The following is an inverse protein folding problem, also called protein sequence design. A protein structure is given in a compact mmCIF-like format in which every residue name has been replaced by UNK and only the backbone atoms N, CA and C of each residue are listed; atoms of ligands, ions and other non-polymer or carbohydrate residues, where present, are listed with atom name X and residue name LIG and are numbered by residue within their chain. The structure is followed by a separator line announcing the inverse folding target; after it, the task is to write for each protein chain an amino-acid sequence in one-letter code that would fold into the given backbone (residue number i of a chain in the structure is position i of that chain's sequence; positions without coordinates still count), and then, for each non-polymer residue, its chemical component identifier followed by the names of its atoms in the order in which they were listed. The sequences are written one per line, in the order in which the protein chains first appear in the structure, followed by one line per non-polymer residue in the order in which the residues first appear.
data_IF_636476939381
#
_entry.id   IF_636476939381
#
_cell.length_a   1.000
_cell.length_b   1.000
_cell.length_c   1.000
_cell.angle_alpha   90.00
_cell.angle_beta   90.00
_cell.angle_gamma   90.00
#
_symmetry.space_group_name_H-M   'P 1'
#
loop_
_entity.id
_entity.type
_entity.pdbx_description
1 polymer ?
#
# COMPACT_ATOMS: atom_id res chain seq x y z
N UNK A 1 22.05 -18.44 -18.19
CA UNK A 1 21.72 -18.69 -16.53
C UNK A 1 20.42 -18.78 -16.49
N UNK A 2 19.71 -19.73 -15.50
CA UNK A 2 18.57 -19.98 -15.59
C UNK A 2 18.59 -18.42 -13.82
N UNK A 3 17.54 -17.65 -14.38
CA UNK A 3 17.27 -16.66 -13.62
C UNK A 3 16.80 -17.18 -12.26
N UNK A 4 17.17 -16.93 -10.59
CA UNK A 4 16.98 -17.57 -9.59
C UNK A 4 15.94 -15.95 -8.68
N UNK A 5 14.75 -16.29 -8.35
CA UNK A 5 14.18 -15.25 -7.52
C UNK A 5 14.31 -15.68 -6.25
N UNK A 6 13.94 -14.83 -5.50
CA UNK A 6 13.73 -15.22 -4.34
C UNK A 6 12.02 -14.45 -3.48
N UNK A 7 11.39 -14.78 -2.65
CA UNK A 7 10.38 -14.60 -1.89
C UNK A 7 10.71 -14.39 -0.69
N UNK A 8 10.84 -13.06 -0.30
CA UNK A 8 10.92 -12.72 1.35
C UNK A 8 9.62 -12.76 2.10
N UNK A 9 9.13 -13.41 3.20
CA UNK A 9 8.05 -13.29 3.69
C UNK A 9 8.45 -13.55 5.66
N UNK A 10 6.95 -12.49 6.24
CA UNK A 10 7.03 -12.75 7.33
C UNK A 10 5.61 -13.48 8.36
N UNK A 11 5.02 -13.98 7.10
CA UNK A 11 3.56 -14.42 7.46
C UNK A 11 3.42 -15.16 6.04
N UNK A 12 3.15 -16.53 5.83
CA UNK A 12 2.80 -17.12 4.63
C UNK A 12 1.31 -16.51 4.30
N UNK A 13 1.12 -15.89 3.76
CA UNK A 13 -0.83 -15.35 3.46
C UNK A 13 -1.26 -16.63 2.08
N UNK A 14 -2.65 -15.88 1.37
CA UNK A 14 -2.88 -16.68 0.66
C UNK A 14 -1.74 -16.09 -0.58
N UNK A 15 -1.83 -14.78 -0.84
CA UNK A 15 -0.89 -14.21 -2.14
C UNK A 15 0.92 -14.81 -2.24
N UNK A 16 1.01 -14.99 -0.72
CA UNK A 16 2.10 -16.00 -0.84
C UNK A 16 2.49 -17.02 -1.29
N UNK A 17 1.21 -17.93 -1.08
CA UNK A 17 1.08 -19.34 -1.77
C UNK A 17 0.98 -19.16 -3.30
N UNK A 18 0.54 -18.64 -3.47
CA UNK A 18 0.25 -18.16 -5.15
C UNK A 18 0.78 -17.93 -6.21
N UNK A 19 2.01 -17.31 -5.18
CA UNK A 19 3.23 -16.48 -6.09
C UNK A 19 3.71 -18.24 -5.88
N UNK A 20 4.22 -18.67 -5.26
CA UNK A 20 4.55 -19.75 -5.10
C UNK A 20 4.11 -20.80 -6.19
N UNK A 21 2.96 -21.17 -5.81
CA UNK A 21 2.08 -21.81 -6.93
C UNK A 21 2.76 -21.31 -8.84
N UNK A 22 2.79 -19.69 -9.07
CA UNK A 22 2.63 -19.87 -9.87
C UNK A 22 4.38 -19.51 -10.75
N UNK A 23 5.39 -19.27 -9.70
CA UNK A 23 6.54 -19.94 -9.86
C UNK A 23 6.73 -21.27 -10.45
N UNK A 24 6.32 -21.87 -9.70
CA UNK A 24 6.49 -23.41 -10.00
C UNK A 24 5.86 -23.56 -11.45
N UNK A 25 4.64 -23.33 -11.40
CA UNK A 25 3.65 -23.45 -13.00
C UNK A 25 4.55 -22.84 -14.18
N UNK A 26 5.47 -21.54 -13.94
CA UNK A 26 6.30 -21.71 -14.79
C UNK A 26 7.54 -21.74 -15.33
N UNK A 27 7.90 -22.90 -13.81
CA UNK A 27 9.14 -23.63 -14.37
C UNK A 27 10.27 -22.82 -13.48
N UNK A 28 10.12 -21.53 -12.79
CA UNK A 28 11.01 -20.36 -12.11
C UNK A 28 11.35 -21.12 -11.40
N UNK A 29 12.50 -21.02 -11.03
CA UNK A 29 13.10 -21.40 -9.47
C UNK A 29 12.78 -19.76 -8.54
N UNK A 30 12.48 -20.06 -7.58
CA UNK A 30 11.79 -19.19 -6.43
C UNK A 30 12.50 -19.57 -5.04
N UNK A 31 13.03 -19.01 -4.65
CA UNK A 31 13.45 -19.41 -2.92
C UNK A 31 12.32 -18.75 -2.06
N UNK A 32 11.57 -19.60 -1.44
CA UNK A 32 10.79 -19.05 -0.38
C UNK A 32 11.88 -18.63 1.23
N UNK A 33 12.54 -17.33 1.75
CA UNK A 33 12.97 -16.97 2.96
C UNK A 33 11.94 -16.39 3.77
N UNK A 34 12.00 -17.24 4.48
CA UNK A 34 11.65 -16.00 6.20
C UNK A 34 12.38 -15.23 6.68
N UNK A 35 11.38 -14.23 6.05
CA UNK A 35 12.34 -12.75 7.21
C UNK A 35 12.72 -12.76 8.23
N UNK A 36 12.17 -13.58 9.44
CA UNK A 36 12.42 -13.99 10.69
C UNK A 36 13.51 -14.39 11.02
N UNK A 37 13.94 -15.52 10.45
CA UNK A 37 14.86 -16.64 10.66
C UNK A 37 16.50 -15.71 9.91
N UNK A 38 16.09 -14.22 9.29
CA UNK A 38 17.62 -13.72 8.66
C UNK A 38 18.12 -12.97 9.76
N UNK A 39 19.29 -12.82 9.68
CA UNK A 39 20.47 -12.13 9.84
C UNK A 39 21.52 -11.67 9.03
N UNK A 40 21.43 -10.50 8.88
CA UNK A 40 22.47 -9.83 7.89
C UNK A 40 23.38 -9.10 8.35
N UNK A 41 24.65 -9.84 7.61
CA UNK A 41 26.27 -8.67 7.88
C UNK A 41 26.24 -6.97 6.95
N UNK A 42 25.98 -6.23 7.79
CA UNK A 42 25.94 -4.93 7.12
C UNK A 42 26.96 -4.27 6.29
N UNK A 43 28.03 -4.75 7.00
CA UNK A 43 29.43 -4.65 6.33
C UNK A 43 30.04 -4.98 5.50
N UNK A 44 29.52 -6.82 5.62
CA UNK A 44 29.78 -7.20 3.79
C UNK A 44 29.02 -7.16 2.89
N UNK A 45 29.87 -6.32 2.29
CA UNK A 45 28.99 -5.63 0.72
C UNK A 45 28.78 -6.87 -0.87
N UNK A 46 29.27 -8.21 -0.18
CA UNK A 46 29.10 -9.32 -1.10
C UNK A 46 27.94 -9.46 -1.23
N UNK A 47 27.46 -10.00 -2.35
CA UNK A 47 26.02 -10.39 -2.91
C UNK A 47 25.72 -11.59 -2.14
N UNK A 48 24.57 -11.79 -1.48
CA UNK A 48 24.04 -12.89 -0.83
C UNK A 48 23.46 -14.36 -1.92
N UNK A 49 24.04 -14.91 -2.55
CA UNK A 49 23.22 -16.01 -3.50
C UNK A 49 22.06 -16.88 -2.73
N UNK A 50 21.76 -16.49 -1.96
CA UNK A 50 20.32 -16.96 -1.45
C UNK A 50 19.32 -16.07 -1.64
N UNK A 51 19.44 -14.93 -2.11
CA UNK A 51 18.46 -14.22 -2.63
C UNK A 51 18.49 -13.79 -4.13
N UNK A 52 19.28 -14.81 -4.54
CA UNK A 52 18.95 -14.83 -6.22
C UNK A 52 19.09 -13.70 -6.70
N UNK A 53 18.64 -13.30 -8.20
CA UNK A 53 18.82 -12.04 -8.78
C UNK A 53 17.85 -10.99 -8.22
N UNK A 54 17.08 -11.57 -7.91
CA UNK A 54 15.89 -10.60 -8.05
C UNK A 54 14.88 -10.89 -6.28
N UNK A 55 14.72 -10.38 -5.54
CA UNK A 55 13.94 -10.16 -4.49
C UNK A 55 12.35 -10.21 -4.36
N UNK A 56 11.40 -10.89 -4.10
CA UNK A 56 10.29 -10.06 -3.67
C UNK A 56 9.88 -10.02 -2.60
N UNK A 57 9.77 -8.72 -1.99
CA UNK A 57 9.55 -8.43 -0.30
C UNK A 57 7.83 -8.66 -0.52
N UNK A 58 7.76 -9.35 0.31
CA UNK A 58 6.12 -9.41 0.82
C UNK A 58 5.92 -9.26 2.27
N UNK A 59 6.77 -8.78 3.39
CA UNK A 59 6.70 -9.21 4.69
C UNK A 59 5.44 -8.28 4.96
N UNK A 60 4.63 -8.45 6.00
CA UNK A 60 3.49 -8.00 6.56
C UNK A 60 3.74 -6.72 7.27
N UNK A 61 4.91 -7.12 7.99
CA UNK A 61 5.22 -5.96 9.09
C UNK A 61 6.35 -4.59 8.10
N UNK A 62 5.59 -3.47 8.04
CA UNK A 62 6.91 -2.73 7.15
C UNK A 62 7.85 -2.15 6.88
N UNK A 63 8.49 -1.93 8.37
CA UNK A 63 9.76 -2.08 8.44
C UNK A 63 10.65 -2.54 8.75
N UNK A 64 10.12 -3.97 8.74
CA UNK A 64 11.15 -5.43 8.61
C UNK A 64 11.44 -5.43 6.96
N UNK A 65 10.11 -5.47 6.15
CA UNK A 65 9.98 -5.46 4.62
C UNK A 65 10.81 -4.52 3.97
N UNK A 66 10.78 -2.91 4.88
CA UNK A 66 11.70 -1.72 4.58
C UNK A 66 13.32 -1.87 4.76
N UNK A 67 13.40 -2.61 5.86
CA UNK A 67 14.94 -2.61 6.29
C UNK A 67 15.79 -4.07 5.68
N UNK A 68 15.10 -4.63 5.93
CA UNK A 68 15.86 -5.98 4.94
C UNK A 68 16.10 -5.04 2.96
N UNK A 69 14.56 -4.93 2.37
CA UNK A 69 15.15 -3.96 1.03
C UNK A 69 16.45 -3.32 1.27
N UNK A 70 16.45 -2.39 2.41
CA UNK A 70 17.42 -1.51 2.13
C UNK A 70 18.67 -2.00 2.28
N UNK A 71 18.99 -3.27 2.99
CA UNK A 71 20.09 -4.11 3.01
C UNK A 71 20.16 -4.66 1.80
N UNK A 72 19.51 -5.17 1.28
CA UNK A 72 19.61 -6.19 -0.08
C UNK A 72 20.13 -5.18 -1.52
N UNK A 73 19.52 -3.78 -1.21
CA UNK A 73 20.00 -2.89 -2.81
C UNK A 73 21.22 -2.69 -2.63
N UNK A 74 21.36 -2.68 -0.70
CA UNK A 74 23.22 -2.16 -0.48
C UNK A 74 23.90 -2.90 -0.90
N UNK A 75 23.24 -4.05 -1.44
CA UNK A 75 24.10 -5.80 -1.66
C UNK A 75 23.99 -5.94 -2.89
N UNK A 76 23.64 -4.54 -3.58
CA UNK A 76 23.25 -5.15 -5.14
C UNK A 76 22.16 -6.15 -5.67
N UNK A 77 21.43 -6.20 -4.40
CA UNK A 77 20.45 -7.25 -4.95
C UNK A 77 18.89 -6.73 -5.02
N UNK A 78 18.29 -6.83 -6.25
CA UNK A 78 17.63 -5.94 -6.91
C UNK A 78 16.09 -6.53 -6.05
N UNK A 79 15.40 -5.37 -5.52
CA UNK A 79 14.11 -5.48 -4.46
C UNK A 79 12.66 -5.43 -5.00
N UNK A 80 11.72 -5.77 -5.39
CA UNK A 80 10.19 -5.52 -6.32
C UNK A 80 9.44 -5.72 -4.25
N UNK A 81 8.51 -4.46 -4.08
CA UNK A 81 9.33 -2.91 -4.64
C UNK A 81 10.54 -2.41 -4.13
N UNK A 82 10.94 -1.51 -4.54
CA UNK A 82 12.47 -0.92 -4.50
C UNK A 82 11.95 -0.04 -3.39
N UNK A 83 13.16 0.34 -2.41
CA UNK A 83 13.35 1.27 -1.17
C UNK A 83 12.72 2.31 -1.17
N UNK A 84 12.81 2.70 -2.27
CA UNK A 84 11.98 4.16 -2.87
C UNK A 84 10.95 3.98 -2.79
N UNK A 85 10.03 3.04 -3.00
CA UNK A 85 8.72 2.67 -3.30
C UNK A 85 7.89 2.61 -2.11
N UNK A 86 8.91 1.13 -1.40
CA UNK A 86 8.08 0.74 -0.25
C UNK A 86 8.21 2.04 1.01
N UNK A 87 9.33 2.37 1.12
CA UNK A 87 9.16 4.26 2.18
C UNK A 87 8.16 5.10 1.53
N UNK A 88 7.98 5.41 0.63
CA UNK A 88 7.33 6.33 0.24
C UNK A 88 5.64 5.67 0.39
N UNK A 89 4.97 4.51 -0.33
CA UNK A 89 3.71 4.07 -0.11
C UNK A 89 3.86 3.72 1.57
N UNK A 90 4.76 3.52 2.73
CA UNK A 90 4.36 2.70 3.54
C UNK A 90 3.88 4.06 4.52
N UNK A 91 4.68 5.34 4.19
CA UNK A 91 3.92 6.91 4.67
C UNK A 91 2.94 7.41 4.46
N UNK A 92 1.81 7.59 4.96
CA UNK A 92 0.50 8.16 4.18
C UNK A 92 0.80 9.51 4.32
N UNK A 93 1.55 10.16 4.80
CA UNK A 93 1.55 11.46 4.77
C UNK A 93 3.02 12.13 3.41
N UNK A 94 3.71 11.01 3.28
CA UNK A 94 4.79 11.36 2.31
C UNK A 94 4.29 11.25 0.89
N UNK A 95 3.19 9.94 0.89
CA UNK A 95 2.93 9.45 0.07
C UNK A 95 1.58 10.65 -0.96
N UNK A 96 1.04 11.17 0.11
CA UNK A 96 -0.30 12.08 -0.14
C UNK A 96 0.26 13.54 -0.70
N UNK A 97 1.74 13.79 0.17
CA UNK A 97 2.36 14.94 -0.52
C UNK A 97 2.76 14.98 -2.12
N UNK A 98 3.35 13.03 -2.20
CA UNK A 98 3.77 13.45 -3.67
C UNK A 98 2.68 13.17 -4.82
N UNK A 99 1.68 12.56 -4.56
CA UNK A 99 0.89 12.46 -5.03
C UNK A 99 0.25 14.20 -5.51
N UNK A 100 -0.17 14.92 -4.31
CA UNK A 100 -0.62 16.08 -4.97
C UNK A 100 0.00 16.63 -5.73
N UNK A 101 1.59 16.90 -5.04
CA UNK A 101 3.15 17.41 -6.13
C UNK A 101 2.53 17.16 -7.70
N UNK A 102 2.22 16.26 -7.77
CA UNK A 102 2.26 15.42 -9.45
C UNK A 102 0.89 16.08 -9.63
N UNK A 103 -0.38 16.51 -9.09
CA UNK A 103 -1.42 17.21 -9.94
C UNK A 103 -2.37 16.12 -9.68
N UNK A 104 -2.08 15.15 -8.77
CA UNK A 104 -3.02 13.68 -9.04
C UNK A 104 -4.13 14.13 -8.04
N UNK A 105 -5.34 14.08 -8.18
CA UNK A 105 -6.36 14.25 -7.16
C UNK A 105 -6.19 13.23 -6.17
N UNK A 106 -6.25 14.15 -4.86
CA UNK A 106 -6.04 13.24 -3.84
C UNK A 106 -7.16 14.21 -3.03
N UNK A 107 -8.15 13.33 -1.30
CA UNK A 107 -9.43 14.26 -0.77
C UNK A 107 -7.89 15.43 -0.19
N UNK A 108 -8.09 16.41 0.64
CA UNK A 108 -7.67 17.30 1.39
C UNK A 108 -7.28 16.72 2.40
N UNK A 109 -6.01 16.97 2.92
CA UNK A 109 -5.14 16.44 3.58
C UNK A 109 -4.94 17.81 4.46
N UNK A 110 -4.61 17.47 5.74
CA UNK A 110 -4.09 18.79 6.58
C UNK A 110 -3.17 17.70 7.88
N UNK A 111 -2.17 18.31 7.92
CA UNK A 111 -0.98 17.58 9.26
C UNK A 111 -0.82 18.66 10.31
N UNK A 112 -0.79 18.40 11.27
CA UNK A 112 -0.39 19.01 12.39
C UNK A 112 -0.24 18.50 13.54
N UNK A 113 0.94 19.28 14.19
CA UNK A 113 2.33 18.42 15.19
C UNK A 113 1.94 18.41 16.55
N UNK A 114 0.60 19.13 16.93
CA UNK A 114 0.19 19.69 18.09
C UNK A 114 -1.43 19.00 17.96
N UNK A 115 -1.84 18.61 19.43
CA UNK A 115 -3.39 18.69 19.28
C UNK A 115 -4.13 20.16 19.15
N UNK A 116 -3.82 21.30 19.67
CA UNK A 116 -4.45 22.97 19.49
C UNK A 116 -4.48 23.28 18.20
N UNK A 117 -3.46 23.04 17.69
CA UNK A 117 -3.16 22.73 15.83
C UNK A 117 -4.01 22.17 14.81
N UNK A 118 -4.29 21.21 15.50
CA UNK A 118 -4.92 20.14 14.99
C UNK A 118 -6.09 20.65 14.97
N UNK A 119 -6.78 20.84 16.22
CA UNK A 119 -8.29 21.31 16.24
C UNK A 119 -8.62 22.37 15.93
N UNK A 120 -7.13 23.69 15.56
CA UNK A 120 -7.32 24.99 14.89
C UNK A 120 -7.34 24.37 13.35
N UNK A 121 -6.93 24.01 12.96
CA UNK A 121 -6.96 23.64 11.72
C UNK A 121 -8.73 22.66 10.73
N UNK A 122 -9.07 22.02 12.52
CA UNK A 122 -10.39 20.98 11.86
C UNK A 122 -11.15 22.52 12.04
N UNK A 123 -11.46 23.45 12.90
CA UNK A 123 -12.21 24.51 12.70
C UNK A 123 -11.96 25.36 11.99
N UNK A 124 -10.67 25.52 11.28
CA UNK A 124 -10.83 27.05 10.26
C UNK A 124 -10.61 26.39 8.69
N UNK A 125 -10.24 25.23 8.44
CA UNK A 125 -9.94 25.15 7.24
C UNK A 125 -10.58 23.71 7.20
N UNK A 126 -10.85 22.35 7.62
CA UNK A 126 -11.20 21.10 7.23
C UNK A 126 -12.94 20.90 7.37
N UNK A 127 -12.84 21.48 8.38
CA UNK A 127 -14.63 20.87 8.66
C UNK A 127 -14.79 19.73 9.48
N UNK A 128 -16.23 19.09 9.41
CA UNK A 128 -16.49 18.48 9.87
C UNK A 128 -17.53 17.61 9.21
N UNK A 129 -18.09 16.10 8.69
CA UNK A 129 -16.79 15.36 9.66
C UNK A 129 -15.15 14.99 8.67
N UNK A 130 -14.65 14.80 9.33
CA UNK A 130 -13.10 13.99 8.76
C UNK A 130 -12.98 12.90 9.13
N UNK A 131 -11.69 12.46 9.07
CA UNK A 131 -10.69 11.56 8.82
C UNK A 131 -9.54 11.59 9.76
N UNK A 132 -8.81 10.94 10.79
CA UNK A 132 -7.70 11.07 11.59
C UNK A 132 -7.23 9.52 11.46
N UNK A 133 -6.26 9.74 10.81
CA UNK A 133 -5.29 8.57 10.54
C UNK A 133 -3.99 8.41 11.13
N UNK A 134 -3.39 7.16 11.30
CA UNK A 134 -2.19 6.79 11.81
C UNK A 134 -1.08 7.05 9.84
N UNK A 135 0.17 7.79 10.25
CA UNK A 135 0.54 7.89 8.96
C UNK A 135 1.81 6.68 8.60
N UNK A 136 2.02 5.76 9.32
CA UNK A 136 1.95 4.17 9.28
C UNK A 136 1.02 3.31 10.22
N UNK A 137 0.79 2.67 9.05
CA UNK A 137 -0.76 1.47 9.40
C UNK A 137 -1.13 1.52 8.59
N UNK A 138 -1.51 -0.10 8.16
CA UNK A 138 -2.77 -0.98 8.17
C UNK A 138 -3.91 -1.45 7.63
N UNK A 139 -4.96 -2.08 6.69
CA UNK A 139 -6.23 -2.51 7.25
C UNK A 139 -6.94 -1.51 8.04
N UNK A 140 -6.72 -0.49 8.01
CA UNK A 140 -8.28 0.49 8.66
C UNK A 140 -7.70 0.72 10.02
N UNK A 141 -6.41 -0.16 10.92
CA UNK A 141 -6.47 0.52 12.14
C UNK A 141 -6.15 1.56 12.97
N UNK A 142 -6.18 1.83 13.94
CA UNK A 142 -6.17 3.11 14.46
C UNK A 142 -6.85 4.58 13.39
N UNK A 143 -7.37 4.37 12.50
CA UNK A 143 -8.32 4.79 12.01
C UNK A 143 -9.88 5.37 12.25
N UNK A 144 -10.33 6.74 12.72
CA UNK A 144 -11.42 7.36 13.20
C UNK A 144 -12.11 8.55 12.79
N UNK A 145 -13.39 8.59 12.51
CA UNK A 145 -14.16 9.28 12.34
C UNK A 145 -13.77 10.70 13.04
N UNK A 146 -14.14 11.82 12.74
CA UNK A 146 -13.71 13.11 13.62
C UNK A 146 -15.34 13.63 13.41
N UNK A 147 -16.60 13.34 14.23
CA UNK A 147 -17.71 13.70 13.57
C UNK A 147 -18.30 15.27 13.64
N UNK A 148 -17.82 15.21 15.01
CA UNK A 148 -17.84 16.62 15.30
C UNK A 148 -16.71 17.33 16.13
N UNK A 149 -16.95 18.37 16.38
CA UNK A 149 -15.65 19.08 17.81
C UNK A 149 -15.37 18.18 18.84
N UNK A 150 -16.29 17.68 19.82
CA UNK A 150 -16.14 17.00 20.87
C UNK A 150 -15.68 15.42 20.73
N UNK A 151 -16.18 14.91 19.64
CA UNK A 151 -15.33 13.65 19.07
C UNK A 151 -13.78 13.78 19.13
N UNK A 152 -13.73 15.11 17.86
CA UNK A 152 -12.22 14.96 17.60
C UNK A 152 -11.40 15.53 18.51
N UNK A 153 -11.79 16.41 19.76
CA UNK A 153 -10.75 16.64 20.95
C UNK A 153 -10.28 15.15 21.78
N UNK A 154 -11.57 14.68 21.94
CA UNK A 154 -11.40 13.24 22.58
C UNK A 154 -10.43 12.22 22.14
N UNK A 155 -10.25 12.37 20.63
CA UNK A 155 -9.58 11.30 20.18
C UNK A 155 -8.12 12.10 19.92
N UNK A 156 -8.00 13.28 19.81
CA UNK A 156 -6.85 13.52 19.58
C UNK A 156 -6.40 13.90 20.98
N UNK A 157 -6.92 14.01 22.32
CA UNK A 157 -6.07 13.59 23.13
C UNK A 157 -5.66 12.73 23.79
N UNK A 158 -6.58 11.52 23.22
CA UNK A 158 -5.93 9.97 23.13
C UNK A 158 -4.73 9.33 22.43
N UNK A 159 -4.28 9.86 21.52
CA UNK A 159 -3.53 10.21 20.71
C UNK A 159 -2.17 10.56 21.26
N UNK A 160 -2.35 11.13 21.92
CA UNK A 160 -1.21 12.45 22.59
C UNK A 160 -0.94 11.70 23.69
N UNK A 161 -1.89 11.42 24.89
CA UNK A 161 -1.58 9.95 25.83
C UNK A 161 -0.56 8.90 25.02
N UNK A 162 -0.72 8.08 23.82
CA UNK A 162 -0.64 7.11 23.27
C UNK A 162 0.94 6.35 23.66
N UNK A 163 1.63 8.01 24.20
CA UNK A 163 2.94 7.81 24.07
C UNK A 163 4.12 7.51 23.20
N UNK A 164 3.18 7.19 21.76
CA UNK A 164 4.18 6.89 20.15
C UNK A 164 4.14 8.53 19.52
N UNK A 165 5.73 9.29 19.55
CA UNK A 165 5.48 10.76 18.99
C UNK A 165 5.04 10.29 17.43
N UNK A 166 4.67 9.02 16.87
CA UNK A 166 4.09 9.27 15.44
C UNK A 166 2.84 9.44 15.35
N UNK A 167 2.15 9.07 16.76
CA UNK A 167 0.41 9.22 16.84
C UNK A 167 0.34 10.70 17.30
N UNK A 168 1.27 11.58 17.50
CA UNK A 168 1.12 12.60 17.56
C UNK A 168 1.70 13.68 16.46
N UNK A 169 1.91 12.96 15.39
CA UNK A 169 1.75 13.41 13.96
C UNK A 169 0.36 13.58 13.09
N UNK A 170 -0.92 14.66 13.37
CA UNK A 170 -2.22 14.33 13.08
C UNK A 170 -2.40 14.74 11.91
N UNK A 171 -2.92 13.83 11.13
CA UNK A 171 -3.06 13.58 9.60
C UNK A 171 -4.48 13.30 9.91
N UNK A 172 -4.77 14.06 9.12
CA UNK A 172 -6.30 14.71 9.36
C UNK A 172 -6.91 15.14 7.30
N UNK A 173 -7.65 14.14 6.93
CA UNK A 173 -7.94 14.06 5.93
C UNK A 173 -9.69 14.49 5.51
N UNK A 174 -10.39 14.87 4.44
CA UNK A 174 -11.57 15.28 4.31
C UNK A 174 -12.59 13.85 4.64
N UNK A 175 -13.34 13.97 5.36
CA UNK A 175 -14.21 12.43 5.06
C UNK A 175 -15.01 12.71 3.69
N UNK A 176 -14.47 11.78 2.20
CA UNK A 176 -15.04 12.19 1.53
C UNK A 176 -16.20 11.65 0.97
N UNK A 177 -17.70 11.98 0.61
CA UNK A 177 -18.38 11.46 0.38
C UNK A 177 -18.88 11.16 -1.10
N UNK A 178 -18.62 9.47 -0.70
CA UNK A 178 -18.80 8.93 -1.73
C UNK A 178 -20.06 7.21 -1.64
N UNK A 179 -19.97 6.39 -2.60
CA UNK A 179 -20.65 5.33 -2.67
C UNK A 179 -19.91 4.62 -1.36
N UNK A 180 -20.66 3.72 -0.91
CA UNK A 180 -20.59 2.80 0.24
C UNK A 180 -19.44 1.55 -0.71
N UNK A 181 -18.57 2.23 -1.59
CA UNK A 181 -17.27 0.94 -1.86
C UNK A 181 -16.44 2.25 -2.31
N UNK A 182 -15.10 1.67 -2.16
CA UNK A 182 -14.18 1.68 -3.12
C UNK A 182 -12.97 1.10 -4.51
N UNK A 183 -12.33 1.60 -5.07
CA UNK A 183 -11.77 1.15 -6.36
C UNK A 183 -10.02 0.34 -5.52
N UNK A 184 -9.70 -0.75 -5.46
CA UNK A 184 -8.76 -1.28 -5.11
C UNK A 184 -8.56 -2.06 -6.76
N UNK A 185 -7.31 -0.95 -7.40
CA UNK A 185 -6.36 -1.96 -8.80
C UNK A 185 -5.50 -2.29 -8.45
N UNK A 186 -4.61 -3.28 -8.67
CA UNK A 186 -3.54 -4.12 -8.94
C UNK A 186 -3.22 -3.16 -9.93
N UNK A 187 -1.59 -3.05 -9.76
CA UNK A 187 -0.89 -2.74 -10.96
C UNK A 187 0.81 -3.54 -10.70
N UNK A 188 0.92 -3.91 -11.83
CA UNK A 188 2.34 -4.81 -12.38
C UNK A 188 2.85 -4.06 -13.34
N UNK A 189 4.03 -3.53 -12.71
CA UNK A 189 5.19 -2.73 -13.62
C UNK A 189 4.16 -1.32 -13.96
N UNK A 190 4.35 -1.42 -15.41
CA UNK A 190 3.29 -0.22 -16.36
C UNK A 190 2.12 -0.88 -16.72
N UNK A 191 1.42 -1.87 -16.00
CA UNK A 191 0.49 -2.63 -16.53
C UNK A 191 -0.60 -2.59 -15.30
N UNK A 192 -2.17 -2.42 -15.49
CA UNK A 192 -3.64 -3.12 -14.63
C UNK A 192 -3.96 -4.31 -14.92
N UNK A 193 -3.38 -5.07 -13.48
CA UNK A 193 -3.72 -6.42 -13.32
C UNK A 193 -5.12 -6.74 -13.20
N UNK A 194 -5.64 -5.74 -12.16
CA UNK A 194 -7.29 -6.13 -12.19
C UNK A 194 -7.59 -5.43 -11.20
N UNK A 195 -8.88 -4.95 -11.49
CA UNK A 195 -9.58 -3.78 -10.67
C UNK A 195 -10.72 -4.30 -10.25
N UNK A 196 -11.06 -3.73 -8.82
CA UNK A 196 -12.04 -4.36 -7.72
C UNK A 196 -12.85 -3.17 -7.52
N UNK A 197 -14.34 -3.18 -7.44
CA UNK A 197 -15.10 -2.48 -5.97
C UNK A 197 -15.09 -3.50 -4.78
N UNK A 198 -14.44 -2.64 -3.79
CA UNK A 198 -15.01 -3.26 -2.28
C UNK A 198 -15.68 -2.21 -1.88
N UNK A 199 -16.53 -3.26 -1.06
CA UNK A 199 -17.83 -2.79 -0.60
C UNK A 199 -17.67 -2.63 0.93
N UNK A 200 -18.35 -1.96 1.47
CA UNK A 200 -18.02 -1.69 3.17
C UNK A 200 -19.26 -2.86 3.83
N UNK A 201 -18.94 -3.71 5.01
CA UNK A 201 -19.95 -4.26 5.43
C UNK A 201 -20.65 -3.37 6.11
N UNK A 202 -22.16 -3.58 6.39
CA UNK A 202 -23.16 -2.86 6.40
C UNK A 202 -23.19 -1.57 7.84
N UNK A 203 -22.23 -2.38 8.76
CA UNK A 203 -21.84 -1.79 10.05
C UNK A 203 -20.67 -1.16 10.25
N UNK A 204 -20.00 -1.10 8.77
CA UNK A 204 -18.33 -0.31 8.63
C UNK A 204 -18.31 0.74 7.65
N UNK A 205 -17.67 1.71 7.55
CA UNK A 205 -18.03 2.73 6.63
C UNK A 205 -16.83 2.57 5.66
N UNK A 206 -15.47 1.51 6.46
CA UNK A 206 -14.82 0.81 5.84
C UNK A 206 -14.63 -0.14 5.10
N UNK A 207 -13.83 -0.14 4.01
CA UNK A 207 -14.30 -1.24 2.78
C UNK A 207 -12.60 -2.07 2.57
N UNK A 208 -12.35 -2.13 3.91
CA UNK A 208 -11.71 -3.61 3.80
C UNK A 208 -11.93 -4.78 3.51
N UNK A 209 -11.85 -5.50 2.69
CA UNK A 209 -11.89 -7.18 2.97
C UNK A 209 -11.94 -7.46 3.81
N UNK A 210 -10.86 -7.82 4.77
CA UNK A 210 -10.26 -8.13 5.91
C UNK A 210 -11.68 -7.39 7.54
N UNK A 211 -12.22 -7.15 6.86
CA UNK A 211 -13.61 -6.55 7.60
C UNK A 211 -14.82 -6.82 7.57
N UNK A 212 -14.54 -7.89 6.32
CA UNK A 212 -15.82 -8.55 5.74
C UNK A 212 -16.68 -8.10 4.77
N UNK A 213 -16.01 -6.92 3.89
CA UNK A 213 -16.50 -6.34 2.91
C UNK A 213 -16.67 -6.94 1.48
N UNK A 214 -17.24 -6.98 0.46
CA UNK A 214 -17.34 -7.87 -0.63
C UNK A 214 -16.76 -7.53 -1.81
N UNK A 215 -16.17 -8.10 -2.39
CA UNK A 215 -15.63 -7.87 -3.94
C UNK A 215 -16.06 -7.69 -4.71
N UNK A 216 -16.50 -7.44 -5.78
CA UNK A 216 -16.73 -7.09 -7.36
C UNK A 216 -15.86 -6.40 -8.02
N UNK A 217 -15.90 -6.75 -9.33
CA UNK A 217 -14.85 -6.28 -10.70
C UNK A 217 -15.37 -5.01 -11.30
N UNK A 218 -14.19 -4.23 -11.24
CA UNK A 218 -14.46 -2.45 -11.42
C UNK A 218 -14.32 -2.68 -13.18
N UNK A 219 -14.69 -2.69 -14.14
CA UNK A 219 -14.74 -2.01 -15.48
C UNK A 219 -14.14 -0.65 -15.29
N UNK A 220 -12.91 -0.25 -15.48
CA UNK A 220 -12.02 0.69 -15.36
C UNK A 220 -12.53 1.38 -16.53
N UNK A 221 -12.88 3.02 -16.34
CA UNK A 221 -12.81 4.20 -17.58
C UNK A 221 -11.34 4.18 -18.25
N UNK A 222 -10.95 4.82 -19.20
CA UNK A 222 -9.55 5.18 -19.83
C UNK A 222 -9.02 6.20 -18.83
N UNK A 223 -10.34 7.35 -18.72
CA UNK A 223 -9.45 8.45 -17.94
C UNK A 223 -8.84 7.81 -16.31
N UNK A 224 -10.02 6.64 -16.16
CA UNK A 224 -9.42 5.92 -14.89
C UNK A 224 -7.89 5.10 -15.12
N UNK A 225 -8.16 4.32 -15.99
CA UNK A 225 -7.08 3.58 -16.14
C UNK A 225 -5.61 4.62 -16.13
N UNK A 226 -5.72 5.90 -16.71
CA UNK A 226 -4.80 6.95 -16.85
C UNK A 226 -4.05 7.59 -15.42
N UNK A 227 -5.41 7.83 -15.17
CA UNK A 227 -5.36 8.21 -13.35
C UNK A 227 -4.49 7.27 -12.18
N UNK A 228 -4.95 5.68 -12.60
CA UNK A 228 -4.48 4.62 -11.51
C UNK A 228 -2.75 4.99 -11.77
N UNK A 229 -2.29 4.46 -13.53
CA UNK A 229 -1.23 4.68 -13.93
C UNK A 229 -0.30 5.38 -13.65
N UNK A 230 -0.77 6.79 -14.03
CA UNK A 230 -0.07 7.88 -13.27
C UNK A 230 0.92 7.82 -12.04
N UNK A 231 -0.38 7.54 -11.05
CA UNK A 231 -0.35 7.67 -9.66
C UNK A 231 0.31 6.61 -9.55
N UNK A 232 0.68 5.46 -9.75
CA UNK A 232 1.49 4.13 -10.00
C UNK A 232 2.91 4.84 -10.56
N UNK A 233 2.98 5.41 -11.68
CA UNK A 233 3.95 5.91 -12.07
C UNK A 233 4.73 7.04 -11.13
N UNK A 234 4.15 7.68 -10.44
CA UNK A 234 4.67 8.89 -9.82
C UNK A 234 4.88 8.58 -8.07
N UNK A 235 4.25 7.42 -7.94
CA UNK A 235 5.20 6.70 -6.79
C UNK A 235 6.63 5.68 -6.81
N UNK A 236 6.63 5.56 -7.82
CA UNK A 236 7.72 4.39 -8.79
C UNK A 236 7.19 3.31 -9.22
N UNK A 237 7.34 3.03 -9.99
CA UNK A 237 6.93 1.09 -10.56
C UNK A 237 7.24 0.56 -9.75
N UNK A 238 6.16 -0.67 -9.64
CA UNK A 238 6.64 -2.13 -9.09
C UNK A 238 5.50 -2.73 -8.95
N UNK A 239 4.80 -3.41 -8.32
CA UNK A 239 3.89 -4.36 -7.70
C UNK A 239 2.74 -3.57 -7.03
N UNK A 240 2.05 -3.16 -7.29
CA UNK A 240 1.42 -2.10 -6.53
C UNK A 240 -0.10 -1.98 -6.62
N UNK A 241 -0.62 -1.63 -4.85
CA UNK A 241 -2.20 -1.34 -5.14
C UNK A 241 -2.72 0.08 -4.74
N UNK A 242 -3.35 0.57 -5.75
CA UNK A 242 -4.11 2.05 -6.00
C UNK A 242 -5.29 2.14 -5.42
N UNK A 243 -5.48 2.45 -4.37
CA UNK A 243 -7.12 2.94 -4.02
C UNK A 243 -7.78 4.31 -4.24
N UNK A 244 -8.71 4.08 -4.78
CA UNK A 244 -9.76 5.32 -5.03
C UNK A 244 -10.72 5.63 -4.89
N UNK A 245 -11.83 6.36 -4.84
CA UNK A 245 -12.93 7.02 -4.67
C UNK A 245 -13.76 7.78 -5.54
N UNK A 246 -14.63 7.18 -5.69
CA UNK A 246 -15.59 7.90 -6.63
C UNK A 246 -16.11 8.98 -5.97
N UNK A 247 -15.91 10.40 -6.40
CA UNK A 247 -17.03 11.72 -5.52
C UNK A 247 -17.95 12.08 -6.45
N UNK A 248 -18.54 12.95 -6.49
CA UNK A 248 -19.33 13.60 -7.09
C UNK A 248 -18.54 14.82 -8.18
N UNK A 249 -17.24 14.97 -7.77
CA UNK A 249 -16.01 15.51 -8.72
C UNK A 249 -15.92 14.62 -9.21
N UNK A 250 -14.85 13.67 -9.62
CA UNK A 250 -14.76 12.79 -10.15
C UNK A 250 -13.44 11.88 -9.38
N UNK A 251 -12.70 11.49 -9.73
CA UNK A 251 -12.06 10.46 -9.13
C UNK A 251 -10.59 10.97 -7.86
N UNK A 252 -10.76 10.50 -6.97
CA UNK A 252 -9.69 10.58 -5.64
C UNK A 252 -8.86 9.64 -5.62
N UNK A 253 -7.72 9.55 -5.69
CA UNK A 253 -6.77 8.48 -5.53
C UNK A 253 -6.16 9.15 -3.79
N UNK A 254 -6.34 7.52 -2.62
CA UNK A 254 -6.29 8.01 -1.40
C UNK A 254 -5.20 7.61 -0.64
N UNK A 255 -4.93 6.17 -1.31
CA UNK A 255 -3.51 5.81 -1.21
C UNK A 255 -2.90 4.72 -1.95
N UNK A 256 -1.62 4.61 -2.08
CA UNK A 256 -0.85 3.67 -2.80
C UNK A 256 -0.18 2.47 -2.19
N UNK A 257 -0.14 1.28 -2.11
CA UNK A 257 0.38 0.67 -1.43
C UNK A 257 1.32 0.00 -1.58
N UNK A 258 2.55 -0.35 -1.46
CA UNK A 258 3.79 -1.37 -2.24
C UNK A 258 3.91 -3.09 -1.67
N UNK A 259 2.93 -3.28 -0.74
CA UNK A 259 2.73 -4.69 -0.20
C UNK A 259 1.06 -5.22 -0.65
N UNK A 260 1.20 -4.95 -1.95
CA UNK A 260 -0.83 -5.12 -2.49
C UNK A 260 -1.46 -6.58 -1.95
N UNK A 261 -2.24 -6.72 -1.02
CA UNK A 261 -3.01 -7.70 -1.17
C UNK A 261 -4.16 -7.98 -2.75
N UNK A 262 -3.72 -8.86 -3.13
CA UNK A 262 -4.88 -9.56 -4.34
C UNK A 262 -6.00 -10.61 -4.16
N UNK A 263 -5.99 -11.40 -3.20
CA UNK A 263 -6.78 -12.33 -3.14
C UNK A 263 -8.32 -11.64 -3.23
N UNK A 264 -8.80 -10.74 -3.16
CA UNK A 264 -10.07 -10.30 -3.38
C UNK A 264 -9.51 -10.08 -5.08
N UNK A 265 -9.00 -9.32 -5.23
CA UNK A 265 -9.13 -9.56 -7.21
C UNK A 265 -9.42 -10.82 -7.64
N UNK A 266 -8.49 -11.94 -6.80
CA UNK A 266 -8.41 -13.29 -7.24
C UNK A 266 -9.87 -13.78 -7.17
N UNK A 267 -10.49 -13.57 -6.28
CA UNK A 267 -11.71 -13.76 -6.51
C UNK A 267 -12.43 -13.64 -7.07
N UNK A 268 -12.56 -12.80 -7.61
CA UNK A 268 -13.38 -12.10 -8.74
C UNK A 268 -12.77 -12.00 -9.96
N UNK A 269 -11.60 -12.50 -10.13
CA UNK A 269 -11.31 -12.04 -11.37
C UNK A 269 -10.20 -13.25 -11.56
N UNK A 270 -10.47 -14.26 -13.67
CA UNK A 270 -9.44 -15.02 -13.88
C UNK A 270 -7.89 -14.67 -14.38
N UNK A 271 -7.52 -13.43 -14.14
CA UNK A 271 -5.99 -12.41 -14.12
C UNK A 271 -5.54 -13.74 -13.23
N UNK A 272 -4.23 -14.31 -13.95
CA UNK A 272 -3.25 -14.41 -13.51
C UNK A 272 -2.48 -13.41 -12.59
N UNK A 273 -2.76 -12.54 -11.60
CA UNK A 273 -1.74 -11.81 -11.07
C UNK A 273 -0.80 -12.52 -10.59
N UNK A 274 -0.24 -13.39 -9.75
CA UNK A 274 0.58 -14.10 -9.24
C UNK A 274 1.35 -14.78 -10.45
N UNK A 275 0.94 -14.89 -12.16
CA UNK A 275 2.06 -15.24 -12.50
C UNK A 275 2.45 -13.80 -13.42
N UNK A 276 2.00 -12.85 -13.65
CA UNK A 276 2.30 -10.92 -14.07
C UNK A 276 3.37 -10.88 -12.69
N UNK A 277 3.35 -11.47 -11.58
CA UNK A 277 4.19 -10.60 -10.97
C UNK A 277 5.53 -11.28 -10.93
N UNK A 278 5.75 -12.76 -11.17
CA UNK A 278 6.30 -13.45 -11.31
C UNK A 278 7.63 -13.31 -13.07
N UNK A 279 6.47 -12.73 -14.16
CA UNK A 279 7.03 -12.32 -15.34
C UNK A 279 7.62 -11.12 -14.61
N UNK A 280 7.09 -10.14 -14.72
CA UNK A 280 7.69 -9.02 -14.05
C UNK A 280 8.91 -9.05 -13.04
N UNK A 281 9.72 -9.72 -12.38
CA UNK A 281 10.17 -10.17 -11.60
C UNK A 281 11.30 -10.41 -11.98
N UNK A 282 11.44 -11.75 -13.46
CA UNK A 282 12.10 -12.00 -14.11
C UNK A 282 12.59 -10.78 -15.00
N UNK A 283 11.77 -10.10 -15.68
CA UNK A 283 12.11 -9.24 -16.41
C UNK A 283 13.15 -8.11 -15.98
N UNK A 284 12.95 -8.04 -14.77
CA UNK A 284 13.67 -7.41 -13.80
C UNK A 284 14.95 -7.73 -13.45
N UNK A 285 15.35 -8.90 -13.32
CA UNK A 285 16.26 -9.45 -13.50
C UNK A 285 17.18 -9.48 -14.68
N UNK A 286 16.26 -9.81 -15.72
CA UNK A 286 17.38 -9.39 -17.25
C UNK A 286 18.39 -7.65 -16.91
N UNK A 287 17.59 -6.89 -16.29
CA UNK A 287 18.16 -5.53 -16.05
C UNK A 287 19.84 -5.69 -15.79
#
# INVERSE_FOLDING_TARGET
MSQTLSLLYDRVRVEEKEIINAAQKKGVELRPIDAKELHLNITNLNKDEIFGDVAIERCVSHFRGLYITAILENKGIQVINPFSVAALCGDKLLCSMRLAKAGIPTPKTIVAFTKDEAMKALEEEMGYPAVIKPVFGSWGRLIAPLKDRETAQALLEDREEMGNPLYQIYYIQEMVERPPRDIRTVVVGDQIAASIYRYSAPDDWRTNIARGGKAEVCSLTEDLKELILKAAEVVGTGVLGVDAMETKEGIVIHEVNSTVEFKGAMSVSEVDIPGMIIDYALERARK
#
